data_IF_962754864525
#
_entry.id   IF_962754864525
#
_cell.length_a   1.000
_cell.length_b   1.000
_cell.length_c   1.000
_cell.angle_alpha   90.00
_cell.angle_beta   90.00
_cell.angle_gamma   90.00
#
_symmetry.space_group_name_H-M   'P 1'
#
loop_
_entity.id
_entity.type
_entity.pdbx_description
1 polymer ?
#
# COMPACT_ATOMS: atom_id res chain seq x y z
N UNK A 1 -4.59 14.06 -10.67
CA UNK A 1 -5.44 13.81 -9.63
C UNK A 1 -4.19 12.88 -9.00
N UNK A 2 -3.94 13.02 -7.41
CA UNK A 2 -2.70 12.27 -6.66
C UNK A 2 -3.23 11.37 -5.91
N UNK A 3 -3.08 10.23 -6.59
CA UNK A 3 -3.53 9.10 -5.60
C UNK A 3 -1.65 8.81 -4.84
N UNK A 4 -1.98 8.49 -3.10
CA UNK A 4 -1.11 7.80 -2.99
C UNK A 4 -1.62 6.10 -2.00
N UNK A 5 -0.76 5.52 -2.45
CA UNK A 5 -1.26 3.95 -2.14
C UNK A 5 -0.27 3.40 -0.97
N UNK A 6 -0.34 3.02 -0.19
CA UNK A 6 -0.29 1.94 1.10
C UNK A 6 -0.22 0.48 0.95
N UNK A 7 0.92 -0.48 0.96
CA UNK A 7 1.02 -1.46 1.60
C UNK A 7 1.51 -1.74 2.98
N UNK A 8 0.71 -1.70 4.19
CA UNK A 8 0.66 -1.78 5.45
C UNK A 8 1.12 -2.45 5.96
N UNK A 9 2.31 -2.58 6.56
CA UNK A 9 2.64 -3.63 8.02
C UNK A 9 3.78 -3.06 8.83
N UNK A 10 3.75 -3.88 9.91
CA UNK A 10 3.98 -3.39 11.19
C UNK A 10 5.59 -3.11 10.95
N UNK A 11 6.89 -3.23 10.39
CA UNK A 11 7.71 -3.01 10.55
C UNK A 11 8.33 -2.36 9.32
N UNK A 12 7.63 -2.89 8.01
CA UNK A 12 7.87 -2.45 6.59
C UNK A 12 6.75 -1.83 6.21
N UNK A 13 6.23 -0.61 5.72
CA UNK A 13 5.52 0.24 4.82
C UNK A 13 5.41 -0.07 3.44
N UNK A 14 4.93 -0.35 2.50
CA UNK A 14 5.52 -0.05 1.15
C UNK A 14 4.58 1.22 1.16
N UNK A 15 4.92 2.42 -0.30
CA UNK A 15 4.08 3.18 -0.65
C UNK A 15 4.60 3.52 -2.11
N UNK A 16 3.49 4.27 -2.74
CA UNK A 16 3.81 5.03 -4.21
C UNK A 16 2.75 5.88 -4.25
N UNK A 17 3.23 6.47 -5.17
CA UNK A 17 2.69 8.16 -5.19
C UNK A 17 2.53 7.85 -6.99
N UNK A 18 1.20 8.02 -7.11
CA UNK A 18 0.37 8.12 -9.02
C UNK A 18 -0.04 9.89 -8.83
N UNK A 19 0.29 10.63 -10.03
CA UNK A 19 -0.02 11.76 -10.36
C UNK A 19 -0.59 11.46 -11.71
N UNK A 20 -1.94 11.95 -11.85
CA UNK A 20 -2.50 11.85 -13.59
C UNK A 20 -1.88 10.85 -13.83
N UNK A 21 -2.31 9.66 -13.29
CA UNK A 21 -2.34 8.20 -13.45
C UNK A 21 -0.93 7.52 -14.02
N UNK A 22 0.00 8.17 -13.48
CA UNK A 22 1.56 8.03 -13.60
C UNK A 22 2.58 7.91 -12.54
N UNK A 23 2.89 6.66 -12.65
CA UNK A 23 3.79 6.72 -11.27
C UNK A 23 4.63 7.49 -10.68
N UNK A 24 4.63 8.85 -10.09
CA UNK A 24 5.68 9.59 -9.94
C UNK A 24 6.95 9.12 -8.84
N UNK A 25 6.51 8.60 -7.59
CA UNK A 25 7.15 8.25 -6.38
C UNK A 25 7.24 7.16 -6.33
N UNK A 26 7.50 5.94 -5.79
CA UNK A 26 7.95 4.84 -4.16
C UNK A 26 8.59 4.55 -3.83
N UNK A 27 8.66 3.86 -2.85
CA UNK A 27 9.40 3.65 -1.91
C UNK A 27 8.58 2.55 -0.54
N UNK A 28 9.79 2.75 0.46
CA UNK A 28 8.93 2.04 1.80
C UNK A 28 9.46 2.98 3.00
N UNK A 29 8.96 2.67 4.06
CA UNK A 29 9.41 2.98 5.45
C UNK A 29 9.41 2.08 6.11
N UNK A 30 11.30 1.50 6.67
CA UNK A 30 11.48 0.63 7.11
C UNK A 30 11.80 0.74 8.91
N UNK A 31 10.87 0.50 9.42
CA UNK A 31 11.76 0.89 10.91
C UNK A 31 12.33 -0.39 11.96
N UNK A 32 12.39 -1.38 11.13
CA UNK A 32 13.21 -2.90 11.90
C UNK A 32 14.41 -2.48 12.61
N UNK A 33 15.03 -1.75 12.44
CA UNK A 33 16.35 -1.48 13.23
C UNK A 33 15.44 -1.08 14.55
N UNK A 34 14.55 -0.57 15.03
CA UNK A 34 14.43 -0.41 16.64
C UNK A 34 13.48 -1.55 17.11
N UNK A 35 14.05 -1.96 18.17
CA UNK A 35 14.38 -3.22 19.04
C UNK A 35 12.77 -2.97 19.42
N UNK A 36 12.76 -1.80 20.23
CA UNK A 36 11.30 -1.33 20.96
C UNK A 36 10.16 -1.42 20.26
N UNK A 37 8.76 -2.05 20.78
CA UNK A 37 8.07 -2.11 19.90
C UNK A 37 7.32 -0.74 19.82
N UNK A 38 6.91 -0.21 21.14
CA UNK A 38 6.31 1.17 20.83
C UNK A 38 6.87 2.31 20.28
N UNK A 39 8.14 2.22 20.39
CA UNK A 39 9.12 3.07 19.47
C UNK A 39 8.95 3.27 17.80
N UNK A 40 8.61 1.29 17.76
CA UNK A 40 8.82 1.26 16.24
C UNK A 40 7.49 1.53 15.80
N UNK A 41 6.38 1.55 16.39
CA UNK A 41 4.92 2.00 16.11
C UNK A 41 4.91 3.19 16.19
N UNK A 42 5.61 4.29 16.92
CA UNK A 42 5.36 5.49 16.91
C UNK A 42 6.18 6.13 15.39
N UNK A 43 7.41 6.02 15.42
CA UNK A 43 8.40 5.93 14.12
C UNK A 43 7.78 5.87 12.83
N UNK A 44 6.91 4.50 12.57
CA UNK A 44 6.28 4.21 11.75
C UNK A 44 4.90 5.19 11.70
N UNK A 45 4.10 5.74 12.60
CA UNK A 45 3.35 6.66 12.50
C UNK A 45 3.59 7.93 12.37
N UNK A 46 4.81 8.64 12.66
CA UNK A 46 5.22 9.73 11.82
C UNK A 46 5.42 9.62 10.60
N UNK A 47 6.24 9.03 10.20
CA UNK A 47 6.99 8.69 9.14
C UNK A 47 5.55 8.68 7.99
N UNK A 48 4.89 8.24 8.05
CA UNK A 48 3.17 8.21 7.35
C UNK A 48 2.74 9.32 7.68
N UNK A 49 2.45 9.69 8.71
CA UNK A 49 1.95 11.25 8.47
C UNK A 49 2.76 11.99 7.79
N UNK A 50 4.11 12.19 7.91
CA UNK A 50 5.31 13.45 7.29
C UNK A 50 5.44 12.76 5.68
N UNK A 51 4.86 11.29 5.39
CA UNK A 51 4.59 10.86 3.74
C UNK A 51 3.14 11.41 3.29
N UNK A 52 1.94 11.51 4.04
CA UNK A 52 0.72 12.24 3.93
C UNK A 52 1.00 13.64 3.55
N UNK A 53 1.44 14.55 4.62
CA UNK A 53 1.87 15.45 4.45
C UNK A 53 2.50 16.59 3.05
N UNK A 54 3.83 15.57 2.97
CA UNK A 54 4.79 15.91 1.91
C UNK A 54 4.25 15.89 0.31
N UNK A 55 3.01 15.00 0.40
CA UNK A 55 2.54 14.83 -1.20
C UNK A 55 1.49 15.75 -0.98
N UNK A 56 0.28 15.58 0.12
CA UNK A 56 -0.54 16.03 -0.06
C UNK A 56 -1.91 15.89 -1.59
N UNK A 57 -1.96 14.12 -0.95
CA UNK A 57 -2.62 13.18 -2.14
C UNK A 57 -4.27 13.90 -2.34
N UNK A 58 -4.87 13.63 -2.87
CA UNK A 58 -6.14 14.01 -3.73
C UNK A 58 -7.25 12.41 -3.00
N UNK A 59 -6.35 11.57 -3.16
CA UNK A 59 -6.82 10.10 -2.62
C UNK A 59 -5.97 9.49 -2.77
N UNK A 60 -6.39 8.64 -1.41
CA UNK A 60 -5.47 7.41 -0.24
C UNK A 60 -5.97 5.96 -0.64
N UNK A 61 -5.32 5.37 -1.05
CA UNK A 61 -5.62 3.74 -1.10
C UNK A 61 -5.09 2.73 -0.15
N UNK A 62 -5.12 2.13 0.50
CA UNK A 62 -4.89 0.92 1.51
C UNK A 62 -5.26 -0.58 1.30
N UNK A 63 -4.26 -1.03 1.11
CA UNK A 63 -5.04 -2.67 1.13
C UNK A 63 -5.86 -3.14 2.48
N UNK A 64 -6.71 -3.75 2.08
CA UNK A 64 -7.43 -4.36 3.06
C UNK A 64 -7.28 -5.34 3.98
N UNK A 65 -7.64 -5.60 5.05
CA UNK A 65 -7.03 -6.83 5.73
C UNK A 65 -8.22 -7.87 5.68
N UNK A 66 -7.41 -9.61 5.51
CA UNK A 66 -7.98 -10.38 5.13
C UNK A 66 -7.54 -10.73 6.40
N UNK A 67 -8.63 -11.94 7.18
CA UNK A 67 -8.79 -12.15 8.52
C UNK A 67 -8.12 -13.40 9.14
N UNK A 68 -7.07 -13.62 8.32
CA UNK A 68 -6.06 -14.94 8.23
C UNK A 68 -4.59 -14.66 8.81
N UNK A 69 -4.11 -13.25 9.66
CA UNK A 69 -3.09 -13.12 10.16
C UNK A 69 -3.17 -13.44 11.94
N UNK A 70 -2.36 -13.24 12.81
CA UNK A 70 -2.52 -13.22 14.22
C UNK A 70 -3.06 -12.33 14.70
N UNK A 71 -4.07 -12.43 15.59
CA UNK A 71 -4.55 -11.44 16.53
C UNK A 71 -3.75 -10.09 16.84
N UNK A 72 -2.65 -10.52 17.10
CA UNK A 72 -0.97 -9.09 17.51
C UNK A 72 -1.14 -8.78 16.48
N UNK A 73 -1.24 -8.99 15.15
CA UNK A 73 -0.23 -8.49 13.90
C UNK A 73 -1.65 -7.70 13.04
N UNK A 74 -2.92 -8.39 13.68
CA UNK A 74 -4.07 -7.54 13.13
C UNK A 74 -4.08 -6.27 14.05
N UNK A 75 -3.88 -6.50 15.42
CA UNK A 75 -3.93 -5.24 15.75
C UNK A 75 -3.43 -4.20 15.49
N UNK A 76 -1.74 -4.46 15.44
CA UNK A 76 -0.87 -3.51 15.15
C UNK A 76 -1.40 -2.58 14.04
N UNK A 77 -1.80 -3.61 12.60
CA UNK A 77 -2.06 -3.16 11.27
C UNK A 77 -3.60 -2.40 11.39
N UNK A 78 -4.02 -2.83 11.75
CA UNK A 78 -5.60 -2.21 12.65
C UNK A 78 -5.17 -0.47 13.12
N UNK A 79 -4.01 -0.11 13.74
CA UNK A 79 -3.81 0.86 14.30
C UNK A 79 -3.15 1.94 13.53
N UNK A 80 -2.28 1.09 12.73
CA UNK A 80 -1.58 2.24 11.65
C UNK A 80 -2.75 2.72 10.36
N UNK A 81 -3.95 1.97 10.02
CA UNK A 81 -4.87 1.77 9.04
C UNK A 81 -5.75 2.86 9.98
N UNK A 82 -6.00 2.96 11.31
CA UNK A 82 -7.06 3.84 12.19
C UNK A 82 -5.93 5.66 12.11
N UNK A 83 -4.93 5.61 11.97
CA UNK A 83 -4.08 6.45 11.66
C UNK A 83 -4.26 7.40 10.69
N UNK A 84 -4.07 6.40 9.51
CA UNK A 84 -3.76 6.33 8.15
C UNK A 84 -5.80 6.94 7.61
N UNK A 85 -6.58 6.11 7.86
CA UNK A 85 -7.94 6.72 7.97
C UNK A 85 -8.50 8.13 9.01
N UNK A 86 -7.89 8.26 9.84
CA UNK A 86 -8.42 9.48 10.60
C UNK A 86 -7.70 10.71 10.28
N UNK A 87 -6.64 10.80 9.75
CA UNK A 87 -5.68 11.70 9.09
C UNK A 87 -6.72 12.09 7.99
N UNK A 88 -6.78 11.14 7.05
CA UNK A 88 -7.57 11.77 5.78
C UNK A 88 -8.84 12.46 6.20
N UNK A 89 -9.80 11.50 7.10
CA UNK A 89 -11.11 12.12 7.25
C UNK A 89 -10.95 14.19 8.10
N UNK A 90 -9.55 13.93 8.45
CA UNK A 90 -9.54 14.83 9.26
C UNK A 90 -8.79 16.05 8.11
N UNK A 91 -8.62 15.82 7.31
CA UNK A 91 -7.75 16.52 5.99
C UNK A 91 -8.67 16.58 4.65
N UNK A 92 -9.89 15.88 4.80
CA UNK A 92 -10.93 15.81 3.83
C UNK A 92 -10.36 15.15 2.53
N UNK A 93 -9.30 14.27 2.70
CA UNK A 93 -8.80 13.35 1.66
C UNK A 93 -9.74 12.31 1.68
N UNK A 94 -10.22 11.87 0.60
CA UNK A 94 -10.96 10.77 0.24
C UNK A 94 -10.16 9.18 -0.22
N UNK A 95 -10.74 8.28 0.95
CA UNK A 95 -9.87 6.88 0.90
C UNK A 95 -10.94 5.56 0.77
N UNK A 96 -9.74 5.00 -0.08
CA UNK A 96 -10.49 3.36 -0.02
C UNK A 96 -9.55 2.46 0.53
N UNK A 97 -10.64 1.49 1.43
CA UNK A 97 -9.85 0.16 1.68
C UNK A 97 -9.98 -1.35 0.64
N UNK A 98 -8.61 -1.88 -0.19
CA UNK A 98 -9.26 -2.44 -1.79
C UNK A 98 -8.84 -3.94 -0.76
N UNK A 99 -9.38 -4.60 -1.19
CA UNK A 99 -9.20 -6.18 -1.17
C UNK A 99 -7.95 -6.58 -1.73
N UNK A 100 -7.21 -7.26 -0.90
CA UNK A 100 -5.82 -8.17 -2.32
C UNK A 100 -6.19 -8.65 -3.43
N UNK A 101 -7.97 -9.57 -3.28
CA UNK A 101 -8.45 -10.16 -4.78
C UNK A 101 -8.23 -9.25 -5.77
N UNK A 102 -9.07 -8.08 -5.29
CA UNK A 102 -9.25 -7.02 -6.17
C UNK A 102 -8.39 -6.44 -7.19
N UNK A 103 -7.09 -6.17 -6.31
CA UNK A 103 -6.15 -5.14 -6.90
C UNK A 103 -4.83 -6.45 -7.49
N UNK A 104 -5.25 -7.52 -7.26
CA UNK A 104 -4.37 -8.27 -7.94
C UNK A 104 -4.99 -9.20 -9.35
N UNK A 105 -6.91 -9.00 -9.06
CA UNK A 105 -7.36 -8.86 -10.61
C UNK A 105 -7.13 -8.17 -11.55
N UNK A 106 -7.09 -6.81 -11.36
CA UNK A 106 -6.89 -5.42 -12.41
C UNK A 106 -5.43 -5.76 -12.20
N UNK A 107 -4.28 -6.32 -11.69
CA UNK A 107 -3.01 -6.60 -12.04
C UNK A 107 -2.38 -7.81 -13.09
N UNK A 108 -3.90 -8.89 -13.62
CA UNK A 108 -3.79 -9.95 -14.15
C UNK A 108 -3.05 -10.93 -13.34
N UNK A 109 -3.23 -10.94 -12.32
CA UNK A 109 -2.09 -11.86 -11.20
C UNK A 109 -3.13 -13.12 -10.71
N UNK A 110 -2.14 -14.82 -11.44
CA UNK A 110 -2.97 -16.08 -10.99
C UNK A 110 -3.18 -15.85 -9.96
N UNK A 111 -3.99 -16.48 -9.47
CA UNK A 111 -4.92 -16.37 -8.34
C UNK A 111 -5.44 -17.85 -7.75
N UNK A 112 -5.01 -18.54 -7.20
CA UNK A 112 -5.96 -19.83 -6.69
C UNK A 112 -5.19 -20.46 -5.65
N UNK A 113 -5.92 -21.63 -5.02
CA UNK A 113 -5.61 -22.13 -3.45
C UNK A 113 -4.24 -22.66 -3.67
N UNK A 114 -3.87 -23.00 -4.67
CA UNK A 114 -1.90 -23.38 -5.26
C UNK A 114 -1.32 -22.34 -5.00
N UNK A 115 -1.82 -20.80 -5.22
CA UNK A 115 -0.71 -20.02 -5.27
C UNK A 115 -0.34 -19.28 -4.05
N UNK A 116 1.10 -19.53 -3.98
CA UNK A 116 1.76 -19.22 -2.61
C UNK A 116 1.61 -17.73 -2.52
N UNK A 117 1.79 -17.05 -1.30
CA UNK A 117 2.53 -15.65 -1.24
C UNK A 117 3.49 -15.35 -1.98
N UNK A 118 4.84 -16.33 -1.59
CA UNK A 118 6.01 -16.26 -2.51
C UNK A 118 5.47 -15.73 -3.47
N UNK A 119 4.87 -16.62 -4.52
CA UNK A 119 4.74 -16.18 -5.99
C UNK A 119 4.03 -15.14 -6.40
N UNK A 120 2.94 -14.85 -5.40
CA UNK A 120 2.08 -13.26 -5.41
C UNK A 120 3.05 -12.06 -5.24
N UNK A 121 3.85 -12.19 -4.63
CA UNK A 121 5.10 -11.27 -4.51
C UNK A 121 5.90 -11.21 -5.70
N UNK A 122 6.46 -12.28 -6.17
CA UNK A 122 7.39 -12.50 -7.65
C UNK A 122 6.57 -12.10 -8.86
N UNK A 123 4.88 -12.18 -8.28
CA UNK A 123 4.04 -11.55 -9.73
C UNK A 123 3.87 -9.64 -9.89
N UNK A 124 3.77 -9.62 -8.47
CA UNK A 124 4.04 -7.95 -7.96
C UNK A 124 5.38 -7.56 -8.80
N UNK A 125 6.25 -8.06 -8.49
CA UNK A 125 8.15 -7.17 -8.96
C UNK A 125 7.69 -7.44 -10.86
N UNK A 126 7.38 -8.67 -11.01
CA UNK A 126 7.77 -9.02 -12.69
C UNK A 126 6.60 -7.90 -12.83
N UNK A 127 5.66 -7.77 -12.05
CA UNK A 127 4.69 -6.66 -13.34
C UNK A 127 5.12 -5.17 -13.07
N UNK A 128 5.54 -5.16 -12.27
CA UNK A 128 6.27 -3.27 -11.82
C UNK A 128 7.55 -3.31 -12.99
N UNK A 129 8.43 -3.99 -13.34
CA UNK A 129 9.27 -4.57 -13.75
C UNK A 129 8.65 -4.14 -15.24
N UNK A 130 7.87 -5.10 -15.67
CA UNK A 130 7.26 -4.73 -16.95
C UNK A 130 6.26 -3.38 -17.57
N UNK A 131 6.12 -3.38 -16.64
CA UNK A 131 5.19 -1.80 -16.24
C UNK A 131 5.64 -0.65 -16.52
N UNK A 132 6.54 -0.06 -15.47
CA UNK A 132 7.01 0.29 -15.24
C UNK A 132 8.86 0.70 -15.48
N UNK A 133 9.28 -0.22 -16.17
CA UNK A 133 10.80 -0.48 -16.09
C UNK A 133 11.33 -0.49 -14.76
N UNK A 134 10.87 -1.03 -13.75
CA UNK A 134 11.56 -0.05 -12.06
C UNK A 134 11.61 -1.50 -11.64
N UNK A 135 13.08 -1.80 -10.96
CA UNK A 135 13.11 -3.00 -9.66
C UNK A 135 12.79 -2.39 -8.55
N UNK A 136 11.44 -2.68 -8.06
CA UNK A 136 11.05 -2.31 -6.62
C UNK A 136 11.04 -3.96 -5.37
N UNK A 137 11.41 -3.53 -4.74
CA UNK A 137 11.09 -4.53 -3.57
C UNK A 137 10.09 -5.15 -3.48
N UNK A 138 9.87 -6.23 -2.45
CA UNK A 138 8.38 -6.67 -2.45
C UNK A 138 7.26 -5.41 -1.98
N UNK A 139 7.65 -5.03 -0.68
CA UNK A 139 6.67 -4.25 -0.24
C UNK A 139 6.40 -3.09 -0.84
N UNK A 140 7.30 -2.20 -1.69
CA UNK A 140 7.10 -1.25 -2.72
C UNK A 140 6.29 -1.70 -4.35
N UNK A 141 6.54 -2.86 -4.61
CA UNK A 141 5.73 -3.44 -5.48
C UNK A 141 4.43 -3.60 -5.78
N UNK A 142 4.16 -4.12 -4.06
CA UNK A 142 2.61 -4.35 -3.56
C UNK A 142 2.34 -3.59 -3.54
N UNK A 143 2.66 -2.20 -3.11
CA UNK A 143 1.93 -0.77 -2.71
C UNK A 143 1.95 -0.18 -4.36
N UNK A 144 2.70 -0.15 -5.60
CA UNK A 144 2.27 0.34 -6.68
C UNK A 144 1.48 -0.54 -7.33
N UNK A 145 1.40 -1.57 -7.29
CA UNK A 145 0.33 -3.02 -7.88
C UNK A 145 -1.01 -2.09 -7.49
N UNK A 146 -1.24 -2.20 -6.04
CA UNK A 146 -2.13 -1.19 -5.08
C UNK A 146 -2.46 0.48 -5.41
N UNK A 147 -1.95 1.04 -6.18
CA UNK A 147 -2.21 2.30 -6.77
C UNK A 147 -2.11 2.45 -7.91
N UNK A 148 -1.56 1.94 -8.87
CA UNK A 148 -2.17 1.64 -10.45
C UNK A 148 -3.84 0.79 -10.68
N UNK A 149 -4.12 -0.18 -9.61
CA UNK A 149 -5.32 -0.41 -9.58
C UNK A 149 -6.43 0.32 -9.21
N UNK A 150 -6.15 1.73 -8.09
CA UNK A 150 -6.72 2.88 -7.88
C UNK A 150 -6.77 3.65 -8.94
N UNK A 151 -5.49 4.17 -9.84
CA UNK A 151 -5.49 4.43 -11.22
C UNK A 151 -6.70 4.07 -12.14
N UNK A 152 -6.78 2.65 -12.55
CA UNK A 152 -7.43 1.96 -13.22
C UNK A 152 -8.67 2.28 -13.06
N UNK A 153 -9.24 1.98 -11.48
CA UNK A 153 -10.42 1.94 -11.14
C UNK A 153 -10.87 3.24 -11.13
N UNK A 154 -10.01 4.51 -10.91
CA UNK A 154 -11.14 5.99 -10.66
C UNK A 154 -10.88 7.01 -11.97
N UNK A 155 -10.11 6.80 -12.55
CA UNK A 155 -9.32 7.40 -13.65
C UNK A 155 -9.17 6.83 -14.91
N UNK A 156 -9.52 5.83 -15.04
CA UNK A 156 -9.70 4.98 -16.24
C UNK A 156 -11.10 4.17 -16.54
N UNK A 157 -11.81 4.24 -15.60
CA UNK A 157 -13.07 3.30 -15.54
C UNK A 157 -13.07 1.89 -15.32
N UNK A 158 -12.07 1.76 -14.79
CA UNK A 158 -12.07 -0.08 -14.92
C UNK A 158 -12.61 -0.99 -13.98
N UNK A 159 -13.22 -1.78 -13.52
CA UNK A 159 -13.98 -2.08 -12.32
C UNK A 159 -13.08 -3.66 -12.89
#
# INVERSE_FOLDING_TARGET
MKILAFDQASAVTGWALFVDGKLEQSGKIRVTAIKDAQERHKQMDIRTVDLLKAHSPDFVVIEDMYLGKSVSALKTVSQFRGLIIGYCHYHGIEIELMMPSSWRRLSRFVQGKETTRAQLKKQAQEYVQEHFDLKATQDEADAICIGYAAVCKYERGLS
#
